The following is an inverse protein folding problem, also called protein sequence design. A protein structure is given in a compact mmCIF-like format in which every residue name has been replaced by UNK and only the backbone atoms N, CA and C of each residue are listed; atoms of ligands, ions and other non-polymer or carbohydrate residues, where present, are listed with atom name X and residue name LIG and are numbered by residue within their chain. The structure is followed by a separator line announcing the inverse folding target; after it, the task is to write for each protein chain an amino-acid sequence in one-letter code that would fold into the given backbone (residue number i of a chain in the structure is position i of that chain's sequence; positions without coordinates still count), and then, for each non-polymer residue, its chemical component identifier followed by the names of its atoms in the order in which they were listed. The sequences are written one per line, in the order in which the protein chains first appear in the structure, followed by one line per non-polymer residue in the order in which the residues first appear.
data_IF_856667241072
#
_entry.id   IF_856667241072
#
_cell.length_a   1.000
_cell.length_b   1.000
_cell.length_c   1.000
_cell.angle_alpha   90.00
_cell.angle_beta   90.00
_cell.angle_gamma   90.00
#
_symmetry.space_group_name_H-M   'P 1'
#
loop_
_entity.id
_entity.type
_entity.pdbx_description
1 polymer ?
#
# COMPACT_ATOMS: atom_id res chain seq x y z
N UNK A 1 10.04 -6.02 -6.67
CA UNK A 1 10.57 -6.64 -7.72
C UNK A 1 12.26 -6.84 -6.97
N UNK A 2 13.15 -5.62 -6.67
CA UNK A 2 14.13 -5.69 -6.63
C UNK A 2 14.95 -6.92 -5.38
N UNK A 3 13.76 -6.55 -4.77
CA UNK A 3 13.96 -7.44 -3.42
C UNK A 3 13.94 -9.17 -3.30
N UNK A 4 13.07 -9.39 -4.21
CA UNK A 4 12.81 -10.59 -4.60
C UNK A 4 13.87 -11.32 -5.85
N UNK A 5 14.20 -10.21 -6.50
CA UNK A 5 15.86 -10.59 -7.18
C UNK A 5 16.69 -10.53 -7.21
N UNK A 6 17.37 -10.10 -5.41
CA UNK A 6 18.22 -10.02 -5.39
C UNK A 6 18.59 -11.02 -4.22
N UNK A 7 17.11 -11.26 -3.61
CA UNK A 7 17.37 -11.99 -2.53
C UNK A 7 18.12 -12.18 -1.02
N UNK A 8 18.32 -10.67 -0.86
CA UNK A 8 18.85 -10.43 0.48
C UNK A 8 17.67 -9.89 1.70
N UNK A 9 18.08 -10.21 2.62
CA UNK A 9 16.99 -9.53 4.00
C UNK A 9 16.66 -7.78 3.65
N UNK A 10 15.28 -7.66 3.64
CA UNK A 10 14.57 -6.72 3.39
C UNK A 10 13.74 -6.83 4.13
N UNK A 11 13.38 -5.26 4.86
CA UNK A 11 11.70 -4.47 5.01
C UNK A 11 10.68 -3.64 4.25
N UNK A 12 10.40 -3.46 3.95
CA UNK A 12 9.62 -2.43 3.42
C UNK A 12 9.07 -1.50 4.20
N UNK A 13 9.34 -0.13 4.43
CA UNK A 13 8.58 0.80 5.31
C UNK A 13 8.40 2.43 4.39
N UNK A 14 6.71 1.98 4.53
CA UNK A 14 6.05 3.41 3.50
C UNK A 14 5.84 4.49 4.80
N UNK A 15 5.88 5.75 4.05
CA UNK A 15 5.00 6.64 4.84
C UNK A 15 3.95 7.23 5.55
N UNK A 16 3.17 5.94 4.72
CA UNK A 16 1.53 5.87 5.28
C UNK A 16 0.79 7.09 4.59
N UNK A 17 -0.19 6.31 4.53
CA UNK A 17 -1.71 7.34 3.91
C UNK A 17 -1.88 8.14 4.47
N UNK A 18 -2.28 9.54 3.46
CA UNK A 18 -2.79 10.52 4.20
C UNK A 18 -3.91 10.44 4.47
N UNK A 19 -4.68 11.38 5.64
CA UNK A 19 -6.24 11.75 6.45
C UNK A 19 -7.17 11.58 4.81
N UNK A 20 -8.30 10.97 4.94
CA UNK A 20 -9.51 11.18 3.92
C UNK A 20 -9.78 12.60 3.95
N UNK A 21 -10.04 13.36 2.84
CA UNK A 21 -10.63 14.63 2.99
C UNK A 21 -12.23 14.42 2.99
N UNK A 22 -12.31 15.98 3.58
CA UNK A 22 -13.82 16.10 3.94
C UNK A 22 -13.75 17.98 4.52
N UNK A 23 -15.02 18.29 3.93
CA UNK A 23 -15.51 19.79 3.65
C UNK A 23 -17.02 19.67 4.14
N UNK A 24 -16.90 21.07 4.79
CA UNK A 24 -18.58 21.35 5.18
C UNK A 24 -19.02 22.18 3.70
N UNK A 25 -20.23 21.68 3.13
CA UNK A 25 -20.88 22.77 1.71
C UNK A 25 -22.24 22.78 1.99
N UNK A 26 -22.61 23.73 2.24
CA UNK A 26 -24.03 24.14 2.22
C UNK A 26 -24.93 22.98 3.93
N UNK A 27 -24.34 23.48 4.97
CA UNK A 27 -24.25 22.54 6.06
C UNK A 27 -24.55 20.80 6.34
N UNK A 28 -23.81 20.35 5.19
CA UNK A 28 -23.66 19.37 5.16
C UNK A 28 -21.80 19.21 4.91
N UNK A 29 -21.52 17.90 5.98
CA UNK A 29 -19.60 17.34 5.75
C UNK A 29 -19.93 16.16 4.84
N UNK A 30 -18.96 16.65 3.61
CA UNK A 30 -19.02 15.64 2.28
C UNK A 30 -17.62 15.35 2.71
N UNK A 31 -16.97 13.83 2.29
CA UNK A 31 -16.50 13.28 1.85
C UNK A 31 -15.93 13.33 0.71
N UNK A 32 -14.25 13.46 0.62
CA UNK A 32 -13.86 14.32 -0.53
C UNK A 32 -12.63 12.92 -0.94
N UNK A 33 -12.10 12.71 -2.02
CA UNK A 33 -11.10 12.41 -2.69
C UNK A 33 -10.48 13.64 -3.83
N UNK A 34 -9.40 12.91 -4.29
CA UNK A 34 -8.98 13.22 -5.55
C UNK A 34 -9.84 13.23 -7.10
N UNK A 35 -10.40 12.27 -7.00
CA UNK A 35 -11.03 12.66 -7.76
C UNK A 35 -12.40 13.23 -7.63
N UNK A 36 -13.07 12.96 -6.84
CA UNK A 36 -14.08 14.44 -6.39
C UNK A 36 -13.61 15.53 -6.33
N UNK A 37 -12.65 15.89 -6.50
CA UNK A 37 -11.99 17.53 -6.82
C UNK A 37 -11.69 17.90 -8.11
N UNK A 38 -11.31 16.53 -9.09
CA UNK A 38 -10.97 17.16 -10.23
C UNK A 38 -12.76 16.69 -11.20
N UNK A 39 -13.43 15.74 -10.39
CA UNK A 39 -14.98 16.19 -10.97
C UNK A 39 -15.92 17.62 -10.55
N UNK A 40 -15.51 17.57 -9.43
CA UNK A 40 -16.10 19.61 -9.06
C UNK A 40 -15.17 20.62 -9.90
N UNK A 41 -14.00 20.29 -10.03
CA UNK A 41 -13.54 21.48 -10.56
C UNK A 41 -13.53 21.71 -12.05
N UNK A 42 -14.23 20.29 -12.78
CA UNK A 42 -14.46 20.59 -13.83
C UNK A 42 -16.26 20.95 -14.50
N UNK A 43 -16.93 21.24 -13.55
CA UNK A 43 -18.28 20.95 -13.17
C UNK A 43 -18.41 23.12 -13.34
N UNK A 44 -19.03 23.43 -14.43
CA UNK A 44 -19.32 25.27 -14.37
C UNK A 44 -20.08 25.13 -13.72
N UNK A 45 -21.09 24.69 -12.67
CA UNK A 45 -21.94 25.02 -12.07
C UNK A 45 -21.54 25.45 -10.50
N UNK A 46 -20.09 24.73 -10.34
CA UNK A 46 -19.22 24.94 -9.13
C UNK A 46 -18.46 26.47 -8.75
N UNK A 47 -19.33 26.87 -7.91
CA UNK A 47 -18.30 28.12 -8.48
C UNK A 47 -16.60 28.58 -7.99
N UNK A 48 -16.16 29.58 -8.64
CA UNK A 48 -14.58 29.50 -8.06
C UNK A 48 -14.19 29.16 -6.15
N UNK A 49 -14.73 29.60 -5.56
CA UNK A 49 -14.98 29.61 -4.16
C UNK A 49 -14.86 28.00 -3.42
N UNK A 50 -16.16 27.99 -4.15
CA UNK A 50 -16.32 25.99 -4.15
C UNK A 50 -15.36 25.11 -4.15
N UNK A 51 -15.22 25.19 -5.96
CA UNK A 51 -13.76 25.38 -6.00
C UNK A 51 -12.37 24.80 -5.17
N UNK A 52 -12.13 26.01 -4.33
CA UNK A 52 -11.08 26.49 -3.92
C UNK A 52 -11.04 25.52 -2.79
N UNK A 53 -12.42 25.60 -2.00
CA UNK A 53 -12.92 24.84 -0.80
C UNK A 53 -12.32 23.02 -0.77
N UNK A 54 -12.88 23.17 -2.18
CA UNK A 54 -12.89 21.54 -2.21
C UNK A 54 -11.58 20.82 -2.57
N UNK A 55 -10.42 21.57 -3.64
CA UNK A 55 -8.78 21.62 -3.72
C UNK A 55 -8.28 21.49 -2.47
N UNK A 56 -8.72 22.28 -0.89
CA UNK A 56 -7.95 22.08 -0.03
C UNK A 56 -7.89 21.34 0.94
N UNK A 57 -9.66 20.66 0.55
CA UNK A 57 -9.80 19.48 1.29
C UNK A 57 -9.62 18.19 1.30
N UNK A 58 -9.19 18.12 -0.27
CA UNK A 58 -9.36 16.61 -0.80
C UNK A 58 -8.08 16.06 -0.59
N UNK A 59 -7.23 16.43 -0.17
CA UNK A 59 -5.79 16.05 0.12
C UNK A 59 -5.46 16.76 1.48
N UNK A 60 -5.59 16.95 2.84
CA UNK A 60 -5.62 17.72 3.55
C UNK A 60 -4.53 17.23 4.35
N UNK A 61 -3.71 16.26 4.37
CA UNK A 61 -2.44 15.92 4.92
C UNK A 61 -1.13 15.15 3.93
N UNK A 62 -0.02 15.07 4.71
CA UNK A 62 1.00 14.84 3.81
C UNK A 62 0.91 13.09 3.86
N UNK A 63 1.30 12.28 3.19
CA UNK A 63 1.22 10.77 2.60
C UNK A 63 0.86 10.25 1.46
N UNK A 64 0.82 9.13 1.08
CA UNK A 64 0.48 8.40 0.08
C UNK A 64 -1.20 9.08 -0.24
N UNK A 65 -1.87 9.05 -1.09
CA UNK A 65 -3.20 9.43 -1.17
C UNK A 65 -3.55 8.92 -0.39
N UNK A 66 -5.43 9.00 0.19
CA UNK A 66 -6.34 8.49 0.65
C UNK A 66 -7.27 7.49 -0.29
N UNK A 67 -6.85 7.45 -1.26
CA UNK A 67 -7.65 6.71 -2.02
C UNK A 67 -7.08 5.49 -1.97
N UNK A 68 -7.26 4.20 -2.48
CA UNK A 68 -6.93 2.67 -2.75
C UNK A 68 -5.92 2.72 -4.59
N UNK A 69 -5.27 3.94 -4.22
CA UNK A 69 -4.46 3.98 -5.72
C UNK A 69 -3.01 3.29 -5.54
N UNK A 70 -2.29 3.07 -6.27
CA UNK A 70 -1.49 2.25 -6.22
C UNK A 70 -0.05 2.48 -5.30
N UNK A 71 0.49 3.25 -4.81
CA UNK A 71 0.45 3.74 -3.60
C UNK A 71 0.32 3.22 -2.32
N UNK A 72 -1.07 3.59 -2.04
CA UNK A 72 -2.15 3.06 -0.83
C UNK A 72 -1.87 1.51 -1.01
N UNK A 73 -2.29 1.12 -1.94
CA UNK A 73 -2.46 -0.53 -2.66
C UNK A 73 -1.48 -0.80 -1.97
N UNK A 74 -0.36 -0.76 -2.83
CA UNK A 74 0.95 -1.13 -2.91
C UNK A 74 1.59 -1.25 -0.98
N UNK A 75 1.50 -0.24 -0.44
CA UNK A 75 1.51 -0.27 1.13
C UNK A 75 0.99 -1.67 1.43
N UNK A 76 -0.35 -1.66 1.34
CA UNK A 76 -0.93 -2.94 1.84
C UNK A 76 -0.76 -4.06 1.80
N UNK A 77 -0.26 -4.26 0.06
CA UNK A 77 -0.14 -5.85 -0.38
C UNK A 77 1.27 -6.23 0.18
N UNK A 78 2.35 -4.77 0.44
CA UNK A 78 3.68 -5.80 0.98
C UNK A 78 3.21 -5.90 2.27
N UNK A 79 2.82 -5.97 3.15
CA UNK A 79 2.00 -6.17 4.96
C UNK A 79 1.80 -7.57 4.08
N UNK A 80 0.86 -8.20 2.94
CA UNK A 80 0.33 -9.32 2.57
C UNK A 80 1.01 -10.23 2.61
N UNK A 81 2.17 -9.63 2.08
CA UNK A 81 3.13 -10.51 1.01
C UNK A 81 4.01 -11.18 2.81
N UNK A 82 4.01 -10.22 3.59
CA UNK A 82 5.27 -10.75 4.73
C UNK A 82 6.42 -9.58 5.11
N UNK A 83 6.60 -8.56 3.86
CA UNK A 83 7.61 -7.89 3.53
C UNK A 83 7.83 -6.49 4.42
N UNK A 84 6.57 -6.00 5.13
CA UNK A 84 6.27 -5.22 5.53
C UNK A 84 5.63 -5.83 7.13
N UNK A 85 5.99 -4.12 8.08
CA UNK A 85 5.21 -4.79 9.39
C UNK A 85 3.74 -4.44 9.43
N UNK A 86 2.85 -4.79 10.16
CA UNK A 86 1.51 -4.68 10.62
C UNK A 86 1.44 -3.33 10.61
N UNK A 87 0.62 -2.69 9.96
CA UNK A 87 0.69 -1.11 9.74
C UNK A 87 1.48 0.03 9.17
N UNK A 88 2.15 -0.44 8.67
CA UNK A 88 2.91 -0.17 7.35
C UNK A 88 2.32 0.91 6.18
N UNK A 89 0.76 0.22 5.55
CA UNK A 89 0.11 0.75 4.77
C UNK A 89 -1.21 1.33 5.42
N UNK A 90 -1.60 0.83 6.83
CA UNK A 90 -3.04 1.06 6.94
C UNK A 90 -3.17 2.46 8.15
N UNK A 91 -1.78 2.56 8.56
CA UNK A 91 -1.33 3.29 9.93
C UNK A 91 -1.51 4.95 8.71
N UNK A 92 -2.46 5.75 9.31
CA UNK A 92 -1.83 7.65 9.09
C UNK A 92 -0.55 7.89 8.77
N UNK A 93 -0.06 8.45 8.03
CA UNK A 93 1.52 9.02 7.98
C UNK A 93 1.78 10.03 8.96
N UNK A 94 0.42 10.87 9.51
CA UNK A 94 0.46 11.54 10.50
C UNK A 94 0.28 11.25 12.23
N UNK A 95 -0.28 9.94 12.07
CA UNK A 95 -0.60 9.04 13.38
C UNK A 95 0.95 9.18 14.10
N UNK A 96 0.82 9.34 15.65
CA UNK A 96 2.13 9.40 16.60
C UNK A 96 2.56 7.97 16.67
N UNK A 97 2.18 6.73 16.38
CA UNK A 97 2.74 5.29 16.16
C UNK A 97 3.58 5.30 15.41
N UNK A 98 3.34 6.35 13.94
CA UNK A 98 4.05 6.16 12.97
C UNK A 98 5.92 5.79 13.17
N UNK A 99 6.31 6.55 14.03
CA UNK A 99 7.62 6.67 14.60
C UNK A 99 7.95 5.45 14.91
N UNK A 100 7.67 4.70 15.98
CA UNK A 100 7.69 3.55 16.65
C UNK A 100 7.56 2.46 15.53
N UNK A 101 6.77 2.53 14.72
CA UNK A 101 7.05 1.84 13.30
C UNK A 101 8.45 1.37 12.51
N UNK A 102 8.67 2.94 12.17
CA UNK A 102 10.16 2.83 12.00
C UNK A 102 10.91 2.63 12.79
N UNK A 103 11.01 2.56 14.06
CA UNK A 103 12.47 2.13 15.00
C UNK A 103 11.96 0.73 14.64
N UNK A 104 11.00 0.40 14.70
CA UNK A 104 10.50 -1.45 14.87
C UNK A 104 10.84 -1.92 13.95
N UNK A 105 10.70 -1.34 12.25
CA UNK A 105 11.33 -1.52 11.14
C UNK A 105 13.33 -1.79 11.23
N UNK A 106 13.96 -0.76 11.70
CA UNK A 106 15.30 -0.57 11.63
C UNK A 106 15.61 -1.58 12.51
N UNK A 107 14.92 -2.21 13.90
CA UNK A 107 15.64 -3.16 14.46
C UNK A 107 15.73 -4.70 14.19
N UNK A 108 14.29 -4.92 13.28
CA UNK A 108 14.16 -6.04 12.54
C UNK A 108 14.69 -6.16 11.43
N UNK A 109 15.09 -5.66 10.45
CA UNK A 109 16.51 -5.59 9.50
C UNK A 109 17.50 -6.30 9.90
N UNK A 110 17.86 -5.73 10.92
CA UNK A 110 19.34 -6.04 11.73
C UNK A 110 19.17 -7.59 12.08
N UNK A 111 17.67 -7.99 13.15
CA UNK A 111 17.36 -9.25 13.50
C UNK A 111 17.31 -10.31 11.91
N UNK A 112 16.47 -9.63 10.90
CA UNK A 112 16.66 -10.46 9.51
C UNK A 112 18.51 -10.39 8.87
N UNK A 113 18.82 -9.86 8.80
CA UNK A 113 20.27 -9.80 8.60
C UNK A 113 21.54 -10.61 9.50
N UNK A 114 21.20 -10.72 10.93
CA UNK A 114 22.21 -11.40 11.55
C UNK A 114 21.27 -12.90 11.66
N UNK A 115 20.15 -13.36 11.13
CA UNK A 115 19.75 -14.21 11.13
C UNK A 115 20.12 -15.30 9.84
N UNK A 116 20.06 -14.55 8.84
CA UNK A 116 20.75 -15.00 7.28
C UNK A 116 22.30 -14.99 7.48
N UNK A 117 23.27 -13.92 8.10
CA UNK A 117 24.11 -14.01 7.34
C UNK A 117 25.10 -14.51 8.67
N UNK A 118 24.84 -14.92 9.73
CA UNK A 118 25.20 -15.09 11.18
C UNK A 118 24.63 -16.57 11.82
N UNK A 119 23.35 -17.11 11.09
CA UNK A 119 23.24 -18.11 11.26
C UNK A 119 22.37 -19.16 10.58
N UNK A 120 23.06 -18.63 9.28
CA UNK A 120 22.28 -19.39 7.90
C UNK A 120 20.77 -19.61 7.53
N UNK A 121 20.04 -19.00 8.53
CA UNK A 121 18.69 -18.84 8.11
C UNK A 121 18.03 -18.33 7.25
N UNK A 122 17.98 -18.97 5.84
CA UNK A 122 17.02 -18.48 4.97
C UNK A 122 15.98 -18.15 4.61
N UNK A 123 14.91 -18.88 5.47
CA UNK A 123 13.72 -17.93 6.45
C UNK A 123 13.65 -16.33 6.38
N UNK A 124 14.86 -15.96 6.49
CA UNK A 124 14.81 -14.37 6.66
C UNK A 124 14.62 -13.63 5.12
N UNK A 125 14.83 -14.71 3.96
CA UNK A 125 15.18 -13.97 2.76
C UNK A 125 14.03 -13.64 2.13
N UNK A 126 13.26 -12.71 1.17
CA UNK A 126 12.47 -12.74 0.66
C UNK A 126 11.81 -13.74 -0.21
N UNK A 127 12.36 -14.03 -0.74
CA UNK A 127 11.42 -15.34 -1.79
C UNK A 127 10.93 -16.45 -0.77
N UNK A 128 11.43 -16.74 0.45
CA UNK A 128 11.33 -17.71 1.39
C UNK A 128 9.75 -17.21 2.40
N UNK A 129 9.59 -15.50 2.50
CA UNK A 129 9.05 -14.90 3.01
C UNK A 129 7.66 -14.76 2.01
N UNK A 130 7.58 -14.15 1.45
CA UNK A 130 6.52 -13.87 -0.01
C UNK A 130 6.53 -15.03 -1.08
N UNK A 131 5.69 -16.02 -0.34
CA UNK A 131 5.76 -17.95 -1.12
C UNK A 131 4.67 -17.78 -2.20
N UNK A 132 4.14 -18.55 -2.58
CA UNK A 132 2.59 -18.31 -3.28
C UNK A 132 1.43 -18.19 -2.55
N UNK A 133 0.96 -18.93 -1.47
CA UNK A 133 0.38 -18.38 -0.45
C UNK A 133 0.34 -16.87 0.04
N UNK A 134 1.36 -16.80 0.02
CA UNK A 134 1.45 -15.30 0.36
C UNK A 134 1.20 -13.92 -0.38
N UNK A 135 1.21 -14.29 -1.88
CA UNK A 135 0.84 -14.10 -3.39
C UNK A 135 -0.69 -14.05 -3.07
N UNK A 136 -1.07 -15.00 -2.75
CA UNK A 136 -2.81 -15.52 -3.20
C UNK A 136 -3.30 -14.62 -1.71
N UNK A 137 -2.89 -14.37 -0.57
CA UNK A 137 -3.41 -13.17 0.26
C UNK A 137 -3.37 -12.25 -0.21
N UNK A 138 -2.21 -11.59 -0.85
CA UNK A 138 -2.30 -10.25 -1.58
C UNK A 138 -2.92 -9.93 -2.68
N UNK A 139 -3.39 -10.74 -3.07
CA UNK A 139 -4.47 -10.81 -4.31
C UNK A 139 -6.27 -10.85 -3.90
N UNK A 140 -6.10 -11.33 -2.72
CA UNK A 140 -7.06 -11.70 -2.34
C UNK A 140 -7.73 -10.40 -1.43
N UNK A 141 -6.42 -10.12 -0.73
CA UNK A 141 -6.58 -8.43 -0.17
C UNK A 141 -6.72 -7.48 -1.23
N UNK A 142 -5.86 -7.49 -2.52
CA UNK A 142 -6.35 -6.39 -3.12
C UNK A 142 -7.79 -6.54 -3.68
N UNK A 143 -8.12 -7.06 -4.14
CA UNK A 143 -9.42 -7.90 -4.84
C UNK A 143 -10.74 -7.13 -3.67
N UNK A 144 -10.56 -7.73 -2.20
CA UNK A 144 -11.34 -7.11 -1.23
C UNK A 144 -11.33 -5.63 -1.06
N UNK A 145 -10.37 -4.81 -1.30
CA UNK A 145 -9.92 -3.26 -0.67
C UNK A 145 -10.47 -2.55 -2.29
N UNK A 146 -10.81 -3.45 -3.16
CA UNK A 146 -10.69 -2.54 -4.64
C UNK A 146 -9.21 -1.85 -4.72
N UNK A 147 -8.40 -2.47 -5.02
CA UNK A 147 -6.97 -1.74 -5.21
C UNK A 147 -6.99 -0.89 -6.67
N UNK A 148 -5.65 -0.97 -6.51
CA UNK A 148 -5.56 0.01 -8.04
C UNK A 148 -5.22 -1.59 -8.63
N UNK A 149 -5.66 -1.27 -9.99
CA UNK A 149 -5.13 -2.14 -11.63
C UNK A 149 -3.55 -2.47 -11.44
N UNK A 150 -2.52 -1.35 -11.10
CA UNK A 150 -1.08 -1.21 -11.25
C UNK A 150 -0.73 -2.44 -10.24
N UNK A 151 -1.47 -2.85 -8.96
CA UNK A 151 -0.71 -3.91 -8.34
C UNK A 151 -1.20 -4.96 -8.92
N UNK A 152 -1.81 -5.46 -9.93
CA UNK A 152 -1.85 -6.39 -10.51
C UNK A 152 -0.44 -6.79 -11.77
N UNK A 153 -0.37 -5.34 -12.48
CA UNK A 153 1.29 -5.92 -12.74
C UNK A 153 2.45 -6.10 -12.17
N UNK A 154 2.12 -5.49 -10.51
CA UNK A 154 3.61 -4.98 -9.52
C UNK A 154 3.40 -6.12 -9.17
N UNK A 155 2.54 -7.13 -8.70
CA UNK A 155 2.45 -8.38 -8.08
C UNK A 155 3.01 -9.57 -9.05
N UNK A 156 2.45 -9.62 -9.94
CA UNK A 156 2.81 -10.78 -11.38
C UNK A 156 3.93 -10.21 -11.27
N UNK A 157 5.17 -9.07 -11.96
CA UNK A 157 6.20 -9.30 -12.09
C UNK A 157 7.09 -9.10 -10.78
N UNK A 158 7.12 -9.17 -8.91
CA UNK A 158 7.21 -9.40 -7.84
C UNK A 158 7.25 -11.05 -8.17
N UNK A 159 6.33 -11.85 -8.64
CA UNK A 159 6.18 -13.05 -8.20
C UNK A 159 7.00 -13.74 -9.68
N UNK A 160 7.48 -13.50 -10.80
CA UNK A 160 8.25 -13.75 -11.66
C UNK A 160 9.64 -13.33 -11.54
N UNK A 161 9.90 -12.26 -10.29
CA UNK A 161 11.34 -12.15 -9.90
C UNK A 161 11.56 -12.84 -8.93
N UNK A 162 10.47 -13.87 -8.04
CA UNK A 162 10.78 -14.38 -7.58
C UNK A 162 10.96 -15.87 -7.30
N UNK A 163 10.49 -15.91 -8.65
CA UNK A 163 10.55 -17.42 -9.20
C UNK A 163 9.25 -18.34 -8.38
N UNK A 164 8.40 -17.06 -8.12
CA UNK A 164 7.01 -18.07 -7.71
C UNK A 164 5.72 -17.93 -8.75
N UNK A 165 5.76 -19.56 -8.84
CA UNK A 165 4.30 -20.00 -9.68
C UNK A 165 2.91 -19.22 -9.30
N UNK A 166 3.12 -17.93 -9.80
CA UNK A 166 1.60 -16.84 -9.45
C UNK A 166 1.20 -16.30 -10.68
N UNK A 167 0.55 -16.45 -11.37
CA UNK A 167 0.32 -15.80 -12.70
C UNK A 167 -1.83 -15.13 -12.96
N UNK A 168 -1.99 -14.99 -13.60
CA UNK A 168 -3.49 -14.44 -14.43
C UNK A 168 -4.14 -15.44 -13.91
N UNK A 169 -4.26 -16.36 -14.33
CA UNK A 169 -5.22 -17.54 -13.61
C UNK A 169 -5.46 -17.49 -12.41
N UNK A 170 -4.44 -17.51 -11.81
CA UNK A 170 -4.69 -17.68 -9.80
C UNK A 170 -5.43 -16.29 -9.74
N UNK A 171 -5.05 -15.19 -10.39
CA UNK A 171 -5.87 -13.74 -10.29
C UNK A 171 -7.59 -13.72 -10.75
N UNK A 172 -7.77 -14.53 -11.96
CA UNK A 172 -8.74 -14.99 -12.21
C UNK A 172 -9.64 -15.93 -11.36
N UNK A 173 -9.03 -16.92 -11.00
CA UNK A 173 -9.81 -18.02 -9.53
C UNK A 173 -10.20 -16.90 -8.84
N UNK A 174 -9.19 -16.04 -8.29
CA UNK A 174 -9.50 -15.36 -7.00
C UNK A 174 -10.52 -14.33 -6.64
N UNK A 175 -10.62 -13.43 -7.97
CA UNK A 175 -11.48 -13.14 -8.10
C UNK A 175 -13.14 -13.53 -8.22
N UNK A 176 -13.03 -14.87 -8.40
CA UNK A 176 -14.35 -15.73 -8.60
C UNK A 176 -15.06 -16.14 -7.03
N UNK A 177 -14.15 -16.07 -6.05
CA UNK A 177 -14.57 -16.43 -4.52
C UNK A 177 -15.55 -15.09 -4.13
#
# INVERSE_FOLDING_TARGET
MASMRLNIPVIFVSGGPMGAGKTKLSDQIIKLDLVDAMIQGADPKVSDEQSEQIERSACPTCGSCSGMFTANSMNCLTEALGLSQPGNGSMLATHADREQLFLNAGRRIVELTRRYYEQDDESALPRNIATYDAFENAMALDIAMGGSTNTILHLLAAAQEGEVDFDMEDIDRLSRQ
#
